data_IF_441660513655
#
_entry.id   IF_441660513655
#
_cell.length_a   1.000
_cell.length_b   1.000
_cell.length_c   1.000
_cell.angle_alpha   90.00
_cell.angle_beta   90.00
_cell.angle_gamma   90.00
#
_symmetry.space_group_name_H-M   'P 1'
#
loop_
_entity.id
_entity.type
_entity.pdbx_description
1 polymer ?
#
# COMPACT_ATOMS: atom_id res chain seq x y z
N UNK A 1 11.95 1.85 -15.91
CA UNK A 1 12.06 0.46 -15.53
C UNK A 1 12.64 -0.20 -15.39
N UNK A 2 12.48 -1.16 -14.74
CA UNK A 2 12.85 -2.46 -14.44
C UNK A 2 14.07 -2.92 -15.48
N UNK A 3 13.55 -2.98 -16.92
CA UNK A 3 14.11 -3.64 -17.67
C UNK A 3 15.57 -2.71 -18.08
N UNK A 4 15.93 -1.58 -17.41
CA UNK A 4 16.90 -0.92 -17.72
C UNK A 4 17.71 -1.46 -16.45
N UNK A 5 17.43 -1.54 -15.41
CA UNK A 5 17.99 -2.26 -14.73
C UNK A 5 18.84 -3.98 -14.41
N UNK A 6 17.70 -4.67 -15.32
CA UNK A 6 18.92 -5.84 -15.56
C UNK A 6 19.29 -5.73 -17.14
N UNK A 7 18.90 -4.67 -17.59
CA UNK A 7 20.39 -4.44 -18.93
C UNK A 7 21.32 -3.78 -18.28
N UNK A 8 21.94 -3.42 -17.55
CA UNK A 8 22.46 -2.28 -16.33
C UNK A 8 23.77 -3.72 -16.19
N UNK A 9 23.18 -4.30 -15.21
CA UNK A 9 23.56 -5.93 -14.83
C UNK A 9 24.26 -6.99 -16.04
N UNK A 10 23.38 -7.11 -16.74
CA UNK A 10 23.88 -8.05 -18.01
C UNK A 10 25.32 -7.40 -18.69
N UNK A 11 25.10 -5.74 -19.31
CA UNK A 11 26.28 -4.97 -19.91
C UNK A 11 27.64 -4.73 -19.34
N UNK A 12 27.87 -5.22 -18.32
CA UNK A 12 28.73 -4.95 -17.41
C UNK A 12 29.54 -6.33 -16.54
N UNK A 13 28.83 -7.11 -16.52
CA UNK A 13 29.25 -8.81 -16.26
C UNK A 13 29.83 -8.54 -14.79
N UNK A 14 29.66 -7.17 -13.44
CA UNK A 14 30.39 -6.85 -12.45
C UNK A 14 28.91 -6.78 -11.56
N UNK A 15 28.98 -6.97 -10.32
CA UNK A 15 28.21 -6.83 -9.25
C UNK A 15 28.87 -5.10 -8.91
N UNK A 16 28.08 -4.81 -7.81
CA UNK A 16 28.60 -3.09 -7.21
C UNK A 16 27.97 -3.43 -5.89
N UNK A 17 28.19 -2.51 -5.22
CA UNK A 17 28.02 -2.23 -3.61
C UNK A 17 26.51 -1.32 -3.80
N UNK A 18 25.73 -1.58 -3.25
CA UNK A 18 23.97 -0.64 -3.12
C UNK A 18 24.16 -0.21 -1.67
N UNK A 19 24.99 0.65 -1.57
CA UNK A 19 24.70 1.47 -0.30
C UNK A 19 23.26 2.22 0.11
N UNK A 20 22.72 2.14 1.02
CA UNK A 20 20.80 2.37 1.30
C UNK A 20 21.13 2.77 2.58
N UNK A 21 20.86 4.14 3.03
CA UNK A 21 19.97 4.17 4.24
C UNK A 21 18.63 4.21 4.57
N UNK A 22 18.02 3.61 5.59
CA UNK A 22 16.51 3.29 5.94
C UNK A 22 15.96 4.92 5.23
N UNK A 23 16.56 5.92 5.54
CA UNK A 23 15.68 7.25 5.55
C UNK A 23 16.16 7.76 4.65
N UNK A 24 16.54 7.57 3.72
CA UNK A 24 17.12 7.92 2.42
C UNK A 24 15.59 7.37 1.12
N UNK A 25 15.47 6.27 1.57
CA UNK A 25 14.42 5.38 0.94
C UNK A 25 13.47 6.07 1.32
N UNK A 26 12.53 6.46 2.22
CA UNK A 26 12.16 7.53 2.57
C UNK A 26 12.10 8.73 2.29
N UNK A 27 12.89 9.07 2.43
CA UNK A 27 13.43 10.33 1.58
C UNK A 27 12.96 11.01 0.04
N UNK A 28 13.59 9.91 -0.79
CA UNK A 28 13.04 10.14 -2.07
C UNK A 28 11.82 9.68 -2.36
N UNK A 29 10.98 9.21 -1.62
CA UNK A 29 9.04 9.53 -1.21
C UNK A 29 8.63 10.45 -1.32
N UNK A 30 9.24 11.67 -0.59
CA UNK A 30 8.67 12.63 -0.27
C UNK A 30 8.19 13.66 -1.30
N UNK A 31 8.86 13.28 -2.60
CA UNK A 31 8.32 14.03 -3.78
C UNK A 31 8.22 15.49 -3.66
N UNK A 32 6.98 16.14 -3.94
CA UNK A 32 6.76 17.69 -3.73
C UNK A 32 7.50 18.55 -2.76
N UNK A 33 7.21 17.75 -1.33
CA UNK A 33 7.37 18.73 -0.30
C UNK A 33 8.80 19.42 0.08
N UNK A 34 9.98 18.74 -0.97
CA UNK A 34 11.58 19.25 -0.52
C UNK A 34 11.26 20.43 -1.46
N UNK A 35 11.02 20.30 -3.19
CA UNK A 35 10.87 21.41 -4.08
C UNK A 35 9.97 22.53 -3.42
N UNK A 36 8.44 22.32 -3.31
CA UNK A 36 7.98 22.80 -2.21
C UNK A 36 8.51 23.89 -1.35
N UNK A 37 9.11 23.72 -0.55
CA UNK A 37 9.87 24.07 0.77
C UNK A 37 11.10 25.18 0.15
N UNK A 38 12.03 24.78 -0.77
CA UNK A 38 13.27 25.21 -1.49
C UNK A 38 12.91 26.57 -2.15
N UNK A 39 11.85 26.48 -2.97
CA UNK A 39 10.70 27.43 -3.70
C UNK A 39 10.19 28.59 -3.22
N UNK A 40 8.86 27.85 -2.22
CA UNK A 40 8.54 28.59 -1.70
C UNK A 40 8.15 28.93 -0.34
N UNK A 41 8.81 28.26 0.33
CA UNK A 41 9.24 28.17 2.10
C UNK A 41 7.88 27.66 2.57
N UNK A 42 7.52 26.75 2.04
CA UNK A 42 6.12 26.22 2.54
C UNK A 42 6.68 25.08 3.51
N UNK A 43 6.03 25.07 4.37
CA UNK A 43 6.29 23.37 5.52
C UNK A 43 5.03 22.88 5.31
N UNK A 44 4.85 21.29 4.94
CA UNK A 44 3.54 20.81 5.14
C UNK A 44 3.26 20.01 6.47
N UNK A 45 2.32 20.50 6.64
CA UNK A 45 1.58 20.06 8.32
C UNK A 45 1.15 19.13 8.42
N UNK A 46 0.32 18.27 9.46
CA UNK A 46 -0.53 17.36 9.78
C UNK A 46 -2.09 18.13 8.69
N UNK A 47 -2.39 17.31 8.01
CA UNK A 47 -3.65 17.21 7.15
C UNK A 47 -4.78 16.23 7.44
N UNK A 48 -4.34 14.86 8.41
CA UNK A 48 -5.11 14.23 8.32
C UNK A 48 -5.08 12.97 7.30
N UNK A 49 -5.91 13.13 6.96
CA UNK A 49 -6.34 11.95 5.71
C UNK A 49 -6.60 13.00 4.20
N UNK A 50 -6.65 14.02 4.42
CA UNK A 50 -6.64 15.07 3.44
C UNK A 50 -5.38 15.65 3.05
N UNK A 51 -5.74 15.37 1.32
CA UNK A 51 -4.14 15.74 0.33
C UNK A 51 -4.75 17.19 -0.03
N UNK A 52 -3.73 18.02 0.59
CA UNK A 52 -3.95 19.73 0.40
C UNK A 52 -3.53 20.30 -1.10
N UNK A 53 -4.60 21.18 -1.71
CA UNK A 53 -4.81 21.22 -3.03
C UNK A 53 -5.46 20.16 -3.59
N UNK A 54 -6.20 19.18 -3.52
CA UNK A 54 -7.35 18.41 -4.04
C UNK A 54 -8.23 17.54 -3.38
N UNK A 55 -9.00 18.20 -3.76
CA UNK A 55 -10.97 18.62 -3.70
C UNK A 55 -11.47 18.23 -4.55
N UNK A 56 -12.77 16.81 -4.35
CA UNK A 56 -12.71 16.08 -2.68
C UNK A 56 -11.49 14.79 -3.33
N UNK A 57 -10.60 14.48 -2.25
CA UNK A 57 -9.87 13.19 -1.96
C UNK A 57 -9.89 12.75 -1.00
N UNK A 58 -10.26 11.87 -0.20
CA UNK A 58 -10.23 11.41 1.37
C UNK A 58 -10.98 10.20 1.56
N UNK A 59 -10.88 9.94 2.73
CA UNK A 59 -11.35 8.70 3.15
C UNK A 59 -12.50 8.68 3.91
N UNK A 60 -14.13 8.22 3.97
CA UNK A 60 -14.72 8.11 4.32
C UNK A 60 -15.21 7.08 4.96
N UNK A 61 -16.51 7.20 5.98
CA UNK A 61 -17.21 6.10 6.99
C UNK A 61 -18.29 5.73 6.38
N UNK A 62 -18.45 4.76 6.41
CA UNK A 62 -20.01 3.96 5.62
C UNK A 62 -20.54 3.91 7.06
N UNK A 63 -22.31 3.89 6.78
CA UNK A 63 -22.99 3.52 7.58
C UNK A 63 -22.82 2.37 8.88
N UNK A 64 -22.45 1.13 8.02
CA UNK A 64 -21.82 0.16 8.38
C UNK A 64 -20.24 -0.05 8.83
N UNK A 65 -19.99 1.01 9.50
CA UNK A 65 -18.43 1.34 9.43
C UNK A 65 -17.22 1.21 9.00
N UNK A 66 -17.28 0.59 7.66
CA UNK A 66 -15.99 0.09 7.23
C UNK A 66 -15.65 1.87 6.26
N UNK A 67 -14.55 1.61 5.69
CA UNK A 67 -13.86 3.10 5.40
C UNK A 67 -13.76 2.60 3.88
N UNK A 68 -14.32 4.11 2.89
CA UNK A 68 -14.41 4.05 1.20
C UNK A 68 -13.27 5.39 0.86
N UNK A 69 -11.98 5.21 0.16
CA UNK A 69 -11.20 6.43 -0.18
C UNK A 69 -12.11 6.46 -1.75
N UNK A 70 -12.45 8.10 -1.73
CA UNK A 70 -13.12 8.69 -2.96
C UNK A 70 -11.66 9.63 -3.93
N UNK A 71 -11.57 9.21 -4.65
CA UNK A 71 -10.93 10.06 -5.43
C UNK A 71 -11.90 10.92 -6.69
N UNK A 72 -12.68 12.34 -6.07
CA UNK A 72 -13.10 12.74 -7.33
C UNK A 72 -12.88 14.35 -7.78
N UNK A 73 -11.65 14.44 -7.66
CA UNK A 73 -11.11 15.94 -7.53
C UNK A 73 -11.00 16.42 -9.25
N UNK A 74 -11.15 15.26 -10.35
CA UNK A 74 -11.34 15.79 -11.57
C UNK A 74 -12.90 16.78 -11.92
N UNK A 75 -12.71 17.84 -12.43
CA UNK A 75 -13.63 18.56 -12.70
C UNK A 75 -15.19 17.78 -13.06
N UNK A 76 -15.07 17.13 -14.32
CA UNK A 76 -15.77 16.10 -14.55
C UNK A 76 -16.50 15.28 -13.32
N UNK A 77 -15.43 14.45 -12.86
CA UNK A 77 -15.94 13.41 -11.71
C UNK A 77 -16.37 14.27 -10.52
N UNK A 78 -16.14 15.02 -10.14
CA UNK A 78 -16.34 16.47 -9.27
C UNK A 78 -18.13 16.42 -9.32
N UNK A 79 -18.26 16.93 -10.67
CA UNK A 79 -19.72 17.36 -11.15
C UNK A 79 -20.86 15.79 -11.10
N UNK A 80 -20.28 14.53 -11.21
CA UNK A 80 -21.16 13.41 -11.69
C UNK A 80 -21.39 13.05 -10.12
N UNK A 81 -20.21 13.33 -9.23
CA UNK A 81 -20.34 12.79 -7.77
C UNK A 81 -21.29 13.63 -7.05
N UNK A 82 -21.32 14.75 -7.36
CA UNK A 82 -22.40 15.81 -6.70
C UNK A 82 -24.07 15.42 -7.11
N UNK A 83 -23.86 15.16 -8.37
CA UNK A 83 -25.25 14.92 -8.93
C UNK A 83 -25.95 13.31 -8.35
N UNK A 84 -24.81 12.45 -8.32
CA UNK A 84 -25.56 11.62 -6.93
C UNK A 84 -26.03 11.29 -5.77
N UNK A 85 -24.55 12.43 -5.15
CA UNK A 85 -25.75 12.78 -3.58
C UNK A 85 -26.77 13.52 -4.03
N UNK A 86 -27.27 13.91 -5.03
CA UNK A 86 -28.57 14.74 -4.81
C UNK A 86 -28.17 16.22 -4.39
N UNK A 87 -26.62 16.78 -4.74
CA UNK A 87 -26.08 18.56 -4.22
C UNK A 87 -26.25 18.71 -6.04
N UNK A 88 -27.49 19.09 -6.65
CA UNK A 88 -27.15 19.88 -7.76
C UNK A 88 -26.89 21.38 -7.37
N UNK A 89 -27.33 21.75 -6.77
CA UNK A 89 -26.54 22.87 -6.13
C UNK A 89 -25.18 23.27 -6.18
N UNK A 90 -24.26 22.06 -5.81
CA UNK A 90 -23.05 22.28 -5.74
C UNK A 90 -21.92 21.77 -7.14
N UNK A 91 -22.84 20.23 -7.67
CA UNK A 91 -22.40 20.37 -9.36
C UNK A 91 -22.80 21.49 -10.19
N UNK A 92 -23.37 22.15 -10.19
CA UNK A 92 -23.22 23.42 -11.11
C UNK A 92 -23.26 24.84 -10.41
N UNK A 93 -22.43 24.60 -9.35
CA UNK A 93 -22.01 26.31 -8.86
C UNK A 93 -20.71 26.65 -9.48
N UNK A 94 -20.76 27.61 -9.97
CA UNK A 94 -19.59 28.14 -10.93
C UNK A 94 -18.27 28.14 -9.83
N UNK A 95 -18.36 28.66 -8.94
CA UNK A 95 -17.11 28.42 -7.83
C UNK A 95 -17.01 27.29 -7.50
N UNK A 96 -17.19 26.29 -7.92
CA UNK A 96 -16.73 24.94 -7.24
C UNK A 96 -16.05 24.48 -8.74
N UNK A 97 -16.21 25.03 -9.89
CA UNK A 97 -15.76 24.59 -11.50
C UNK A 97 -14.06 23.81 -11.53
N UNK A 98 -13.44 24.23 -10.84
CA UNK A 98 -11.98 24.04 -10.43
C UNK A 98 -11.79 23.60 -8.76
N UNK A 99 -10.44 22.66 -9.33
CA UNK A 99 -10.35 22.02 -7.88
C UNK A 99 -9.43 23.14 -6.81
N UNK A 100 -9.26 24.49 -7.02
CA UNK A 100 -8.65 25.76 -6.30
C UNK A 100 -10.23 26.26 -5.85
N UNK A 101 -11.03 26.15 -6.62
CA UNK A 101 -12.79 26.54 -5.63
C UNK A 101 -13.19 25.61 -4.83
N UNK A 102 -12.91 24.65 -5.28
CA UNK A 102 -13.17 23.55 -4.12
C UNK A 102 -12.25 23.46 -2.87
N UNK A 103 -11.12 23.60 -3.00
CA UNK A 103 -10.25 23.50 -2.12
C UNK A 103 -10.43 24.72 -1.08
N UNK A 104 -10.96 25.78 -1.59
CA UNK A 104 -11.41 26.69 -0.44
C UNK A 104 -12.47 26.68 0.41
N UNK A 105 -14.05 25.32 -0.10
CA UNK A 105 -14.81 25.35 0.54
C UNK A 105 -14.25 23.56 0.73
N UNK A 106 -13.54 23.05 1.47
CA UNK A 106 -13.43 21.76 1.54
C UNK A 106 -13.93 21.13 2.50
N UNK A 107 -14.21 22.19 3.39
CA UNK A 107 -14.76 21.48 4.73
C UNK A 107 -16.54 21.64 4.04
N UNK A 108 -17.03 22.32 3.69
CA UNK A 108 -18.54 21.99 3.26
C UNK A 108 -18.43 20.90 2.34
N UNK A 109 -17.59 20.52 1.28
CA UNK A 109 -17.85 19.19 0.41
C UNK A 109 -17.55 18.25 1.29
N UNK A 110 -16.19 18.06 2.29
CA UNK A 110 -16.62 16.86 2.62
C UNK A 110 -17.85 16.47 3.89
N UNK A 111 -17.94 17.47 4.44
CA UNK A 111 -19.06 17.08 5.41
C UNK A 111 -20.47 16.91 4.58
N UNK A 112 -20.35 17.43 3.53
CA UNK A 112 -22.18 16.82 2.49
C UNK A 112 -21.19 15.36 2.11
N UNK A 113 -20.13 14.91 1.83
CA UNK A 113 -19.82 13.84 1.30
C UNK A 113 -19.99 12.36 2.65
N UNK A 114 -19.46 13.20 3.78
CA UNK A 114 -19.42 12.17 5.47
C UNK A 114 -20.65 11.83 5.52
N UNK A 115 -22.10 13.18 5.39
CA UNK A 115 -23.15 12.85 5.51
C UNK A 115 -23.77 11.53 4.29
N UNK A 116 -23.84 11.52 3.00
CA UNK A 116 -23.78 10.94 2.08
C UNK A 116 -23.77 9.65 2.20
N UNK A 117 -22.15 9.45 2.46
CA UNK A 117 -21.03 7.84 2.67
C UNK A 117 -21.66 7.59 4.18
N UNK A 118 -22.16 8.03 4.88
CA UNK A 118 -22.33 7.67 6.13
C UNK A 118 -23.67 7.48 6.38
N UNK A 119 -24.64 7.65 5.74
CA UNK A 119 -26.07 7.29 5.47
C UNK A 119 -26.56 5.76 5.02
N UNK A 120 -25.10 5.18 4.27
CA UNK A 120 -25.31 4.27 3.35
C UNK A 120 -24.17 3.13 3.60
N UNK A 121 -24.71 1.75 3.58
CA UNK A 121 -23.90 0.90 3.73
C UNK A 121 -22.53 0.57 2.36
N UNK A 122 -21.48 0.85 2.92
CA UNK A 122 -20.03 0.32 1.96
C UNK A 122 -20.81 0.00 0.25
N UNK A 123 -21.27 -1.35 0.44
CA UNK A 123 -21.11 -2.17 -0.69
C UNK A 123 -22.79 -1.21 -1.82
N UNK A 124 -23.03 -0.49 -1.02
CA UNK A 124 -24.39 0.29 -2.18
C UNK A 124 -23.49 1.60 -2.65
N UNK A 125 -22.90 1.89 -1.55
CA UNK A 125 -21.95 3.22 -2.04
C UNK A 125 -21.00 3.08 -2.72
N UNK A 126 -20.05 2.34 -3.03
CA UNK A 126 -19.50 1.32 -4.32
C UNK A 126 -20.28 1.00 -5.40
N UNK A 127 -21.67 0.20 -5.50
CA UNK A 127 -22.39 0.87 -6.24
C UNK A 127 -22.81 1.62 -7.08
N UNK A 128 -23.04 2.31 -6.51
CA UNK A 128 -23.65 4.36 -6.61
C UNK A 128 -22.31 4.87 -7.47
N UNK A 129 -21.19 4.51 -6.58
CA UNK A 129 -19.73 5.49 -7.25
C UNK A 129 -19.28 4.81 -8.48
N UNK A 130 -19.19 3.48 -8.82
CA UNK A 130 -19.27 2.63 -9.80
C UNK A 130 -19.90 3.31 -11.12
N UNK A 131 -21.21 3.27 -10.90
CA UNK A 131 -22.23 3.58 -12.13
C UNK A 131 -22.11 4.86 -12.40
N UNK A 132 -21.95 5.58 -11.50
CA UNK A 132 -21.37 7.21 -12.31
C UNK A 132 -19.98 7.59 -12.64
N UNK A 133 -19.28 6.07 -12.97
CA UNK A 133 -18.09 6.41 -12.58
C UNK A 133 -17.01 7.34 -12.24
N UNK A 134 -17.11 7.71 -10.51
CA UNK A 134 -16.28 7.91 -9.77
C UNK A 134 -15.27 7.21 -9.11
N UNK A 135 -14.21 7.42 -9.20
CA UNK A 135 -12.96 6.42 -8.60
C UNK A 135 -12.88 6.39 -6.86
N UNK A 136 -13.48 5.38 -6.79
CA UNK A 136 -13.59 4.88 -5.25
C UNK A 136 -12.98 3.31 -4.55
N UNK A 137 -11.96 3.37 -3.82
CA UNK A 137 -12.15 1.87 -3.25
C UNK A 137 -12.26 1.79 -1.35
N UNK A 138 -12.46 0.74 -1.32
CA UNK A 138 -12.59 -0.02 0.09
C UNK A 138 -11.44 -0.37 0.48
N UNK A 139 -10.92 0.76 1.96
CA UNK A 139 -9.93 0.29 2.78
C UNK A 139 -10.06 -1.20 3.22
N UNK A 140 -8.67 -2.18 2.27
CA UNK A 140 -9.25 -3.64 2.94
C UNK A 140 -8.57 -4.01 3.90
N UNK A 141 -9.43 -4.84 4.91
CA UNK A 141 -9.04 -5.73 5.60
C UNK A 141 -8.13 -6.58 5.80
N UNK A 142 -7.57 -7.65 6.21
CA UNK A 142 -6.85 -8.96 6.52
C UNK A 142 -8.14 -9.66 5.49
N UNK A 143 -9.15 -9.67 5.97
CA UNK A 143 -10.21 -10.53 6.00
C UNK A 143 -10.45 -9.91 4.50
N UNK A 144 -11.24 -9.25 4.09
CA UNK A 144 -11.36 -8.32 2.96
C UNK A 144 -10.27 -9.19 2.00
N UNK A 145 -9.43 -8.91 2.28
CA UNK A 145 -7.97 -9.35 1.23
C UNK A 145 -7.87 -11.01 0.76
N UNK A 146 -8.53 -11.72 1.91
CA UNK A 146 -8.56 -12.77 1.85
C UNK A 146 -9.92 -13.38 0.58
N UNK A 147 -10.49 -13.14 0.26
CA UNK A 147 -11.98 -13.03 0.38
C UNK A 147 -12.08 -12.60 -1.44
N UNK A 148 -11.23 -11.18 -1.38
CA UNK A 148 -11.21 -10.30 -2.81
C UNK A 148 -10.56 -10.87 -4.13
N UNK A 149 -11.92 -11.76 -4.92
CA UNK A 149 -11.58 -11.58 -6.44
C UNK A 149 -10.36 -11.55 -7.35
N UNK A 150 -9.61 -10.35 -7.01
CA UNK A 150 -8.35 -9.43 -7.47
C UNK A 150 -7.34 -10.25 -6.78
N UNK A 151 -7.37 -10.15 -5.51
CA UNK A 151 -6.61 -10.78 -4.59
C UNK A 151 -5.79 -12.04 -4.92
N UNK A 152 -7.12 -13.00 -4.98
CA UNK A 152 -7.07 -14.39 -5.38
C UNK A 152 -6.80 -14.64 -6.90
N UNK A 153 -7.45 -14.11 -7.93
CA UNK A 153 -7.26 -14.29 -9.18
C UNK A 153 -5.37 -13.45 -9.85
N UNK A 154 -4.66 -13.07 -8.84
CA UNK A 154 -3.71 -12.09 -9.03
C UNK A 154 -2.90 -13.17 -7.84
N UNK A 155 -2.86 -14.36 -7.02
CA UNK A 155 -2.60 -15.37 -6.18
C UNK A 155 -1.65 -14.89 -5.76
N UNK A 156 -1.75 -13.96 -4.77
CA UNK A 156 -1.51 -12.61 -4.04
C UNK A 156 -1.03 -13.28 -2.40
N UNK A 157 -1.78 -14.51 -2.37
CA UNK A 157 -0.89 -15.75 -1.78
C UNK A 157 -0.47 -16.66 -1.43
N UNK A 158 0.84 -17.09 -1.36
CA UNK A 158 1.34 -18.50 -1.15
C UNK A 158 0.91 -19.74 0.38
N UNK A 159 0.59 -20.56 -0.13
CA UNK A 159 0.33 -21.68 0.53
C UNK A 159 1.51 -22.10 1.11
N UNK A 160 1.58 -22.32 2.34
CA UNK A 160 2.90 -22.89 3.44
C UNK A 160 2.44 -23.72 4.60
N UNK A 161 3.62 -24.42 5.52
CA UNK A 161 3.61 -25.02 6.60
C UNK A 161 4.19 -24.64 7.80
N UNK A 162 3.94 -24.14 9.02
CA UNK A 162 4.86 -24.06 9.92
C UNK A 162 5.34 -25.42 10.00
N UNK A 163 6.53 -25.27 10.88
CA UNK A 163 7.11 -26.48 11.65
C UNK A 163 6.41 -27.54 12.47
N UNK A 164 5.63 -26.95 12.90
CA UNK A 164 4.68 -27.89 13.56
C UNK A 164 3.14 -28.64 12.82
N UNK A 165 3.46 -28.24 11.13
CA UNK A 165 2.34 -28.71 10.21
C UNK A 165 1.26 -28.22 9.73
N UNK A 166 1.38 -27.22 10.50
CA UNK A 166 0.03 -26.15 10.53
C UNK A 166 0.07 -25.91 9.00
N UNK A 167 -0.88 -25.27 8.38
CA UNK A 167 -1.29 -24.77 7.00
C UNK A 167 -1.23 -23.42 7.43
N UNK A 168 -0.77 -22.18 6.97
CA UNK A 168 -0.88 -20.75 6.74
C UNK A 168 -0.74 -19.98 4.91
N UNK A 169 -1.07 -18.83 5.22
CA UNK A 169 -1.01 -18.09 4.31
C UNK A 169 0.31 -17.19 4.21
N UNK A 170 0.58 -16.52 3.51
CA UNK A 170 1.57 -15.91 3.40
C UNK A 170 2.03 -14.74 1.90
N UNK A 171 1.95 -13.53 2.22
CA UNK A 171 2.14 -12.68 1.14
C UNK A 171 2.80 -13.51 -0.35
N UNK A 172 2.21 -13.33 -1.54
CA UNK A 172 3.35 -13.89 -2.91
C UNK A 172 4.36 -12.83 -3.31
N UNK A 173 5.23 -13.41 -4.02
CA UNK A 173 6.27 -13.26 -4.52
C UNK A 173 6.21 -11.75 -5.39
N UNK A 174 6.65 -10.52 -5.53
CA UNK A 174 6.30 -9.48 -6.32
C UNK A 174 7.94 -8.99 -6.29
N UNK A 175 8.21 -8.87 -7.80
CA UNK A 175 7.20 -8.87 -8.60
C UNK A 175 7.36 -10.27 -9.29
N UNK A 176 5.97 -10.76 -10.14
CA UNK A 176 5.90 -11.67 -11.06
C UNK A 176 7.15 -11.81 -12.21
N UNK A 177 8.23 -13.07 -12.12
CA UNK A 177 8.60 -12.81 -13.69
C UNK A 177 7.84 -14.34 -14.38
N UNK A 178 8.12 -14.41 -15.55
CA UNK A 178 7.51 -14.69 -16.56
C UNK A 178 8.67 -16.30 -16.96
N UNK A 179 9.33 -15.88 -16.97
CA UNK A 179 10.88 -16.82 -16.83
C UNK A 179 10.97 -17.55 -16.09
N UNK A 180 11.28 -16.85 -14.65
CA UNK A 180 11.87 -17.50 -13.51
C UNK A 180 11.12 -16.91 -12.41
N UNK A 181 10.09 -17.39 -11.94
CA UNK A 181 9.04 -17.10 -10.90
C UNK A 181 10.06 -17.52 -9.41
N UNK A 182 9.85 -16.75 -8.66
CA UNK A 182 10.15 -16.98 -7.25
C UNK A 182 9.09 -18.01 -6.60
N UNK A 183 10.10 -19.10 -5.93
CA UNK A 183 9.40 -19.85 -5.06
C UNK A 183 9.55 -19.39 -3.79
N UNK A 184 8.70 -20.13 -2.75
CA UNK A 184 9.02 -20.39 -1.72
C UNK A 184 9.05 -21.61 -0.76
N UNK A 185 10.03 -21.84 -1.11
CA UNK A 185 10.25 -23.41 0.10
C UNK A 185 10.43 -23.83 0.97
N UNK A 186 10.28 -23.06 1.99
CA UNK A 186 9.73 -22.94 3.45
C UNK A 186 10.09 -21.85 3.77
N UNK A 187 9.99 -21.46 5.40
CA UNK A 187 9.45 -20.54 6.37
C UNK A 187 10.22 -19.92 6.97
N UNK A 188 11.60 -20.85 6.73
CA UNK A 188 12.58 -20.08 7.90
C UNK A 188 12.83 -21.69 8.71
N UNK A 189 14.03 -21.83 9.22
CA UNK A 189 14.44 -22.72 10.44
C UNK A 189 14.11 -22.48 11.79
N UNK A 190 14.49 -23.37 12.64
CA UNK A 190 14.16 -22.66 14.12
C UNK A 190 15.58 -21.85 14.16
N UNK A 191 15.82 -21.68 15.58
CA UNK A 191 16.61 -20.60 15.98
C UNK A 191 17.69 -21.77 16.17
N UNK A 192 19.37 -21.71 15.65
CA UNK A 192 20.45 -22.48 15.93
C UNK A 192 19.86 -23.82 14.94
N UNK A 193 19.01 -23.96 14.09
CA UNK A 193 18.55 -25.13 13.45
C UNK A 193 20.19 -25.47 12.21
N UNK A 194 20.76 -24.55 12.14
CA UNK A 194 22.05 -24.76 10.99
C UNK A 194 23.27 -25.12 11.86
N UNK A 195 23.33 -24.49 13.10
CA UNK A 195 24.44 -24.23 13.70
C UNK A 195 25.39 -25.76 14.02
N UNK A 196 25.09 -27.01 13.53
CA UNK A 196 25.78 -28.03 13.72
C UNK A 196 26.80 -28.40 12.32
N UNK A 197 25.84 -27.72 11.46
CA UNK A 197 26.19 -27.82 10.05
C UNK A 197 27.09 -27.12 9.74
N UNK A 198 27.13 -25.82 10.09
CA UNK A 198 27.85 -24.90 10.00
C UNK A 198 28.97 -24.93 10.46
N UNK A 199 29.24 -24.95 11.99
CA UNK A 199 30.17 -25.34 12.81
C UNK A 199 31.32 -26.46 12.15
N UNK A 200 30.61 -27.55 12.13
CA UNK A 200 31.22 -28.47 11.64
C UNK A 200 31.96 -28.72 10.35
N UNK A 201 31.16 -27.96 9.16
CA UNK A 201 32.37 -27.13 8.27
C UNK A 201 33.35 -26.13 8.74
N UNK A 202 33.32 -25.46 9.84
CA UNK A 202 34.37 -24.79 9.98
C UNK A 202 35.26 -25.33 10.97
N UNK A 203 35.11 -26.57 10.96
CA UNK A 203 35.99 -28.11 11.59
C UNK A 203 36.22 -28.27 13.23
N UNK A 204 34.75 -27.72 13.68
CA UNK A 204 34.09 -27.82 15.07
C UNK A 204 34.02 -29.42 14.84
N UNK A 205 34.19 -30.12 16.05
CA UNK A 205 34.04 -31.45 16.53
C UNK A 205 32.79 -31.47 17.15
N UNK A 206 31.92 -32.45 17.01
CA UNK A 206 30.93 -32.66 18.11
C UNK A 206 30.97 -31.93 19.43
N UNK A 207 32.22 -32.29 20.14
CA UNK A 207 31.93 -32.39 21.54
C UNK A 207 32.44 -30.60 21.74
N UNK A 208 33.08 -29.69 20.93
CA UNK A 208 33.01 -28.39 20.83
C UNK A 208 31.98 -27.99 20.63
N UNK A 209 30.93 -28.51 20.13
CA UNK A 209 29.60 -27.87 19.05
C UNK A 209 28.67 -28.04 20.47
N UNK A 210 29.21 -28.84 21.71
CA UNK A 210 28.03 -29.09 21.97
C UNK A 210 28.46 -28.57 23.84
N UNK A 211 29.88 -28.22 23.64
CA UNK A 211 30.70 -27.37 24.38
C UNK A 211 30.31 -25.82 24.33
N UNK A 212 30.00 -25.47 23.45
CA UNK A 212 29.67 -24.11 22.93
C UNK A 212 27.91 -23.90 23.06
N UNK A 213 27.24 -24.81 23.36
CA UNK A 213 25.36 -25.14 23.48
C UNK A 213 25.92 -24.68 24.63
N UNK A 214 26.46 -25.89 25.56
CA UNK A 214 26.66 -25.69 27.33
C UNK A 214 26.52 -24.63 27.83
N UNK A 215 27.97 -23.74 27.20
CA UNK A 215 27.73 -22.22 27.44
C UNK A 215 26.82 -20.98 27.19
N UNK A 216 26.13 -21.43 26.45
CA UNK A 216 25.04 -20.61 25.94
C UNK A 216 25.53 -19.41 24.88
N UNK A 217 26.56 -20.15 24.31
CA UNK A 217 27.33 -19.54 22.96
C UNK A 217 26.74 -19.19 21.85
N UNK A 218 25.77 -20.85 21.66
CA UNK A 218 25.07 -20.96 20.79
C UNK A 218 23.52 -21.32 20.98
#
# INVERSE_FOLDING_TARGET
SLRRRQRQMCIRDRGQVVDVALYEAIFAMMESMVPEFDVFGFIRERTGNIMPGITPSSIHTSLDGKHIQIGANGDAIFKRFMHIIGRDDLANDPALASNDGRDTRRDELYGVIDRWVGSLPLETVLEQLSTAQVPASRIFSAEDMFTDPQFLAREMFLQAKLPDGKDFKMPGIVPRLSETPGSADWVGPELGAHNHELLSALGYDAAAIANLKQAGAI
#
